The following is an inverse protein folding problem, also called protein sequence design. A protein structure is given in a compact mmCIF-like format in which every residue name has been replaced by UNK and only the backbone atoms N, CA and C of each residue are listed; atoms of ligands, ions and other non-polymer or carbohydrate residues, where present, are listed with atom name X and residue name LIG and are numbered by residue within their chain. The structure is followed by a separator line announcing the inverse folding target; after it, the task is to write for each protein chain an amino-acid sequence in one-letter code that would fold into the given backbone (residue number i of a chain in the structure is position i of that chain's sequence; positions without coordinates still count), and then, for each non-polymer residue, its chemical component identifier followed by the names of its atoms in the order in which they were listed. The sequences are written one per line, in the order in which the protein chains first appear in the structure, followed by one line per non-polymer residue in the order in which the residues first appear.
data_IF_112699748442
#
_entry.id   IF_112699748442
#
_cell.length_a   1.000
_cell.length_b   1.000
_cell.length_c   1.000
_cell.angle_alpha   90.00
_cell.angle_beta   90.00
_cell.angle_gamma   90.00
#
_symmetry.space_group_name_H-M   'P 1'
#
loop_
_entity.id
_entity.type
_entity.pdbx_description
1 polymer ?
#
# COMPACT_ATOMS: atom_id res chain seq x y z
N UNK A 1 -10.88 -6.78 1.24
CA UNK A 1 -10.85 -5.44 2.20
C UNK A 1 -12.77 -5.33 2.04
N UNK A 2 -13.31 -4.92 3.26
CA UNK A 2 -14.58 -4.19 3.52
C UNK A 2 -14.34 -3.06 2.87
N UNK A 3 -15.28 -2.99 1.57
CA UNK A 3 -15.12 -1.66 1.07
C UNK A 3 -15.77 -0.68 2.11
N UNK A 4 -16.15 0.16 2.08
CA UNK A 4 -16.97 1.60 3.08
C UNK A 4 -17.08 2.85 2.45
N UNK A 5 -18.38 3.38 2.30
CA UNK A 5 -18.72 5.01 2.59
C UNK A 5 -18.71 5.28 3.15
N UNK A 6 -17.88 6.69 2.98
CA UNK A 6 -17.00 7.51 4.11
C UNK A 6 -18.42 8.87 3.95
N UNK A 7 -19.66 9.14 4.47
CA UNK A 7 -20.12 10.19 4.44
C UNK A 7 -20.47 11.33 4.66
N UNK A 8 -19.14 11.44 6.24
CA UNK A 8 -18.71 13.07 6.59
C UNK A 8 -17.50 13.75 5.97
N UNK A 9 -17.55 13.23 4.39
CA UNK A 9 -16.35 13.91 3.78
C UNK A 9 -14.92 12.98 4.18
N UNK A 10 -14.87 11.84 4.68
CA UNK A 10 -13.59 11.45 5.31
C UNK A 10 -12.89 11.00 3.68
N UNK A 11 -11.42 11.03 3.82
CA UNK A 11 -10.69 10.91 2.40
C UNK A 11 -10.16 9.46 2.63
N UNK A 12 -10.15 8.26 1.83
CA UNK A 12 -9.71 7.02 1.62
C UNK A 12 -8.07 7.08 0.58
N UNK A 13 -6.93 7.35 1.69
CA UNK A 13 -5.70 7.36 1.24
C UNK A 13 -5.39 5.62 0.31
N UNK A 14 -4.83 5.95 -0.50
CA UNK A 14 -4.48 4.58 -0.94
C UNK A 14 -2.34 5.30 -1.14
N UNK A 15 -1.76 4.05 -0.71
CA UNK A 15 0.20 4.56 -1.21
C UNK A 15 0.27 3.53 -1.71
N UNK A 16 0.54 3.73 -3.31
CA UNK A 16 1.69 2.66 -4.33
C UNK A 16 2.73 2.67 -4.27
N UNK A 17 3.45 1.58 -3.78
CA UNK A 17 5.12 1.33 -4.39
C UNK A 17 5.18 1.13 -5.82
N UNK A 18 5.85 1.84 -6.77
CA UNK A 18 5.81 0.85 -8.05
C UNK A 18 4.79 -0.03 -8.49
N UNK A 19 5.07 -1.06 -8.79
CA UNK A 19 4.49 -2.53 -9.03
C UNK A 19 3.12 -2.12 -7.86
N UNK A 20 3.02 -1.60 -7.11
CA UNK A 20 1.66 -1.78 -6.03
C UNK A 20 0.81 -0.89 -6.62
N UNK A 21 1.21 0.28 -7.62
CA UNK A 21 -0.07 0.72 -8.32
C UNK A 21 -1.32 -0.37 -9.07
N UNK A 22 -0.57 -1.52 -9.68
CA UNK A 22 -1.88 -2.04 -10.61
C UNK A 22 -2.61 -2.91 -9.66
N UNK A 23 -2.40 -3.30 -8.15
CA UNK A 23 -3.40 -4.13 -7.19
C UNK A 23 -4.29 -2.96 -6.57
N UNK A 24 -3.61 -1.48 -6.46
CA UNK A 24 -4.55 -0.49 -5.55
C UNK A 24 -5.49 0.04 -6.52
N UNK A 25 -5.14 -0.15 -8.09
CA UNK A 25 -6.02 0.60 -9.02
C UNK A 25 -7.53 -0.21 -9.08
N UNK A 26 -7.81 -1.25 -9.06
CA UNK A 26 -9.31 -1.80 -8.36
C UNK A 26 -9.67 -1.55 -7.05
N UNK A 27 -9.09 -1.44 -6.20
CA UNK A 27 -9.40 -1.18 -5.10
C UNK A 27 -9.94 0.47 -5.01
N UNK A 28 -9.66 1.16 -5.17
CA UNK A 28 -9.51 2.81 -5.57
C UNK A 28 -10.65 3.04 -6.65
N UNK A 29 -10.68 2.30 -7.54
CA UNK A 29 -11.83 2.56 -8.33
C UNK A 29 -13.69 1.77 -7.54
N UNK A 30 -13.46 1.24 -6.65
CA UNK A 30 -14.38 1.05 -6.12
C UNK A 30 -14.88 1.84 -5.14
N UNK A 31 -13.49 2.76 -4.27
CA UNK A 31 -14.12 3.68 -3.67
C UNK A 31 -14.77 5.01 -4.27
N UNK A 32 -14.14 5.29 -4.99
CA UNK A 32 -15.27 6.21 -6.08
C UNK A 32 -16.34 5.71 -6.68
N UNK A 33 -16.28 4.69 -7.14
CA UNK A 33 -17.87 5.11 -7.71
C UNK A 33 -18.46 4.47 -6.45
N UNK A 34 -18.10 4.38 -5.30
CA UNK A 34 -18.90 4.79 -3.66
C UNK A 34 -19.70 6.26 -3.31
N UNK A 35 -18.43 7.01 -4.49
CA UNK A 35 -18.71 8.35 -4.08
C UNK A 35 -17.74 9.12 -3.08
N UNK A 36 -16.52 7.87 -2.35
CA UNK A 36 -15.42 8.25 -1.25
C UNK A 36 -14.60 9.50 -2.03
N UNK A 37 -13.95 10.70 -1.66
CA UNK A 37 -13.07 11.23 -2.03
C UNK A 37 -11.89 10.01 -1.76
N UNK A 38 -10.75 10.22 -2.85
CA UNK A 38 -9.93 9.50 -2.47
C UNK A 38 -8.21 10.41 -3.21
N UNK A 39 -7.69 9.85 -2.50
CA UNK A 39 -5.87 10.38 -2.59
C UNK A 39 -5.71 8.98 -2.94
N UNK A 40 -4.87 9.06 -3.72
CA UNK A 40 -3.41 8.51 -4.50
C UNK A 40 -2.28 8.84 -4.12
N UNK A 41 -1.39 8.28 -3.65
CA UNK A 41 0.29 8.63 -2.89
C UNK A 41 0.51 7.75 -4.19
N UNK A 42 1.55 7.84 -5.19
CA UNK A 42 2.37 6.76 -5.90
C UNK A 42 3.39 7.06 -6.20
N UNK A 43 4.09 6.24 -5.63
CA UNK A 43 5.71 6.20 -5.58
C UNK A 43 6.41 5.52 -6.36
N UNK A 44 7.40 5.96 -7.20
CA UNK A 44 8.77 5.09 -7.89
C UNK A 44 9.96 5.89 -7.77
N UNK A 45 11.11 4.91 -8.37
CA UNK A 45 12.65 4.84 -7.97
C UNK A 45 12.95 6.30 -8.38
N UNK A 46 12.52 6.36 -10.02
CA UNK A 46 12.96 7.54 -10.68
C UNK A 46 11.74 7.44 -11.79
N UNK A 47 11.63 8.40 -13.14
CA UNK A 47 10.83 9.20 -13.70
C UNK A 47 10.68 7.49 -14.97
N UNK A 48 11.62 7.06 -15.04
CA UNK A 48 11.93 6.09 -15.75
C UNK A 48 11.25 4.52 -15.30
N UNK A 49 11.27 4.77 -13.81
CA UNK A 49 10.16 3.52 -13.58
C UNK A 49 8.62 4.06 -13.54
N UNK A 50 8.52 4.93 -14.14
CA UNK A 50 6.98 5.54 -13.74
C UNK A 50 5.72 4.92 -15.45
N UNK A 51 4.83 4.59 -14.77
CA UNK A 51 3.48 4.08 -15.47
C UNK A 51 2.21 4.36 -15.34
N UNK A 52 1.23 4.23 -16.06
CA UNK A 52 -0.03 4.90 -16.03
C UNK A 52 -0.72 6.13 -15.53
N UNK A 53 0.41 7.16 -15.46
CA UNK A 53 0.15 8.29 -15.12
C UNK A 53 0.13 9.58 -16.26
N UNK A 54 0.34 8.95 -17.44
CA UNK A 54 -0.22 9.62 -18.47
C UNK A 54 -1.62 9.95 -18.54
N UNK A 55 -2.48 10.80 -19.35
CA UNK A 55 -4.06 11.11 -19.17
C UNK A 55 -4.76 10.17 -19.87
N UNK A 56 -4.21 10.17 -21.27
CA UNK A 56 -4.92 8.90 -21.85
C UNK A 56 -4.83 7.72 -21.06
N UNK A 57 -4.04 7.15 -19.93
CA UNK A 57 -3.62 5.53 -19.31
C UNK A 57 -4.29 5.55 -18.34
N UNK A 58 -3.91 4.86 -17.32
CA UNK A 58 -5.66 4.14 -16.46
C UNK A 58 -5.84 5.09 -15.49
N UNK A 59 -4.74 6.04 -14.40
CA UNK A 59 -4.80 6.56 -13.56
C UNK A 59 -5.22 7.96 -14.12
N UNK A 60 -4.59 8.71 -15.73
CA UNK A 60 -5.04 9.95 -16.24
C UNK A 60 -6.87 10.22 -16.59
N UNK A 61 -6.88 8.54 -17.25
CA UNK A 61 -8.56 8.40 -17.58
C UNK A 61 -9.27 8.24 -16.62
N UNK A 62 -8.87 7.80 -15.07
CA UNK A 62 -9.79 7.38 -13.74
C UNK A 62 -9.37 8.59 -13.68
N UNK A 63 -8.26 9.70 -13.17
CA UNK A 63 -9.16 11.26 -12.73
C UNK A 63 -9.76 11.85 -13.39
N UNK A 64 -9.98 11.61 -14.83
CA UNK A 64 -11.01 12.52 -15.72
C UNK A 64 -11.79 11.83 -15.59
N UNK A 65 -12.35 11.07 -15.17
CA UNK A 65 -13.69 10.24 -14.83
C UNK A 65 -14.27 10.79 -13.63
N UNK A 66 -13.59 11.13 -12.81
CA UNK A 66 -13.38 11.70 -11.12
C UNK A 66 -13.06 13.01 -10.72
N UNK A 67 -13.01 14.13 -11.37
CA UNK A 67 -12.70 14.72 -11.13
C UNK A 67 -12.34 15.97 -9.92
N UNK A 68 -13.56 15.59 -9.16
CA UNK A 68 -13.51 16.22 -7.71
C UNK A 68 -13.48 14.88 -6.63
N UNK A 69 -13.08 13.79 -6.89
CA UNK A 69 -13.10 12.97 -6.09
C UNK A 69 -11.71 12.18 -6.18
N UNK A 70 -10.82 12.55 -7.13
CA UNK A 70 -9.48 11.52 -6.82
C UNK A 70 -8.50 12.75 -6.92
N UNK A 71 -7.82 12.86 -5.87
CA UNK A 71 -6.49 13.32 -5.77
C UNK A 71 -5.18 12.50 -6.16
N UNK A 72 -4.34 12.60 -6.85
CA UNK A 72 -2.87 12.20 -7.45
C UNK A 72 -1.74 12.63 -7.06
N UNK A 73 -1.17 11.89 -6.16
CA UNK A 73 0.32 12.80 -5.77
C UNK A 73 0.86 11.85 -6.27
N UNK A 74 2.21 12.27 -7.17
CA UNK A 74 3.01 10.93 -7.75
C UNK A 74 4.47 11.71 -6.59
N UNK A 75 5.41 10.62 -6.18
CA UNK A 75 6.80 10.79 -5.95
C UNK A 75 7.62 10.17 -6.59
N UNK A 76 8.80 10.90 -6.09
CA UNK A 76 10.43 9.67 -6.71
C UNK A 76 11.13 10.26 -5.58
N UNK A 77 12.29 8.88 -5.60
CA UNK A 77 13.15 9.05 -4.71
C UNK A 77 14.50 9.89 -4.81
N UNK A 78 14.50 9.95 -6.42
CA UNK A 78 15.81 11.16 -6.90
C UNK A 78 15.19 12.05 -7.00
N UNK A 79 13.75 12.58 -7.32
CA UNK A 79 13.48 14.13 -7.43
C UNK A 79 13.43 14.23 -9.23
N UNK A 80 13.43 13.03 -9.86
CA UNK A 80 13.48 12.88 -11.56
C UNK A 80 11.87 13.72 -11.92
N UNK A 81 10.44 13.69 -11.12
CA UNK A 81 9.44 13.86 -10.90
C UNK A 81 8.63 13.89 -9.88
N UNK A 82 7.48 14.68 -10.00
CA UNK A 82 6.65 15.11 -9.11
C UNK A 82 7.23 14.91 -7.60
N UNK A 83 7.14 15.39 -6.73
CA UNK A 83 7.62 15.30 -5.13
C UNK A 83 8.80 14.54 -5.02
N UNK A 84 10.27 14.88 -4.47
CA UNK A 84 11.07 14.19 -4.19
C UNK A 84 11.29 13.88 -2.73
N UNK A 85 10.27 12.57 -2.61
CA UNK A 85 10.25 12.18 -1.03
C UNK A 85 9.68 10.50 -1.59
N UNK A 86 9.92 9.86 -0.45
CA UNK A 86 9.00 8.47 0.16
C UNK A 86 7.32 8.65 -0.19
N UNK A 87 6.48 7.85 -0.42
CA UNK A 87 4.89 7.98 -0.33
C UNK A 87 4.65 8.49 1.18
N UNK A 88 5.67 7.79 2.09
CA UNK A 88 5.44 8.77 3.30
C UNK A 88 5.55 10.63 3.84
N UNK A 89 5.87 11.03 2.71
CA UNK A 89 6.31 12.53 2.81
C UNK A 89 5.14 12.97 2.89
N UNK A 90 4.47 13.01 1.56
CA UNK A 90 3.36 13.29 1.44
C UNK A 90 2.02 13.02 2.17
N UNK A 91 1.71 11.85 2.96
CA UNK A 91 1.00 11.15 3.63
C UNK A 91 1.05 11.70 5.47
N UNK A 92 2.76 11.95 5.15
CA UNK A 92 2.81 12.27 6.62
C UNK A 92 1.96 14.19 6.93
N UNK A 93 2.64 14.53 5.50
CA UNK A 93 1.92 16.59 5.38
C UNK A 93 0.33 15.99 5.40
N UNK A 94 -0.43 15.68 4.51
CA UNK A 94 -1.76 14.92 5.23
C UNK A 94 -2.23 14.73 6.43
N UNK A 95 -1.42 13.73 7.24
CA UNK A 95 -1.78 13.23 8.83
C UNK A 95 -1.63 14.38 9.73
N UNK A 96 -0.27 15.62 9.41
CA UNK A 96 -0.14 16.82 10.08
C UNK A 96 -1.08 17.41 10.35
N UNK A 97 -1.88 17.96 8.44
CA UNK A 97 -2.84 18.50 8.48
C UNK A 97 -4.13 18.55 9.00
N UNK A 98 -4.58 16.87 8.91
CA UNK A 98 -6.00 15.97 10.02
C UNK A 98 -5.58 16.71 10.78
N UNK A 99 -4.42 16.00 11.77
CA UNK A 99 -4.43 16.43 13.40
C UNK A 99 -4.42 17.89 13.91
N UNK A 100 -4.09 19.18 12.26
CA UNK A 100 -4.01 20.17 13.12
C UNK A 100 -5.54 21.09 13.00
N UNK A 101 -6.51 20.01 12.14
CA UNK A 101 -7.84 21.20 11.82
C UNK A 101 -7.49 21.68 10.79
N UNK A 102 -6.96 21.42 9.56
CA UNK A 102 -6.30 22.60 8.69
C UNK A 102 -6.05 21.66 7.06
N UNK A 103 -6.94 20.12 7.36
CA UNK A 103 -6.64 19.22 6.12
C UNK A 103 -8.04 18.03 6.24
N UNK A 104 -8.31 17.18 5.44
CA UNK A 104 -9.46 16.12 5.51
C UNK A 104 -9.51 15.34 6.32
N UNK A 105 -10.43 14.89 6.92
CA UNK A 105 -9.98 13.90 7.80
C UNK A 105 -10.36 12.38 6.93
N UNK A 106 -8.83 11.84 7.62
CA UNK A 106 -8.66 11.00 7.00
C UNK A 106 -9.04 9.23 7.35
N UNK A 107 -10.20 8.63 6.67
CA UNK A 107 -11.26 7.64 7.23
C UNK A 107 -10.57 6.06 7.05
N UNK A 108 -9.69 5.69 6.04
CA UNK A 108 -8.83 4.77 6.26
C UNK A 108 -7.18 5.42 4.86
N UNK A 109 -6.23 4.17 5.75
CA UNK A 109 -5.03 3.97 4.44
C UNK A 109 -5.23 2.81 4.54
N UNK A 110 -5.07 2.83 2.62
CA UNK A 110 -4.55 1.50 2.26
C UNK A 110 -3.60 1.50 1.75
N UNK A 111 -2.54 0.71 2.07
CA UNK A 111 -1.18 0.71 1.25
C UNK A 111 -0.39 -0.75 0.88
N UNK A 112 -0.11 -0.44 -0.65
CA UNK A 112 -0.13 -1.52 -1.37
C UNK A 112 2.00 -1.33 -1.65
N UNK A 113 2.95 -2.04 -1.80
CA UNK A 113 3.86 -1.76 -2.51
C UNK A 113 5.18 -2.86 -1.39
N UNK A 114 6.21 -2.44 -1.56
CA UNK A 114 7.46 -3.10 -0.62
C UNK A 114 7.21 -2.95 0.97
N UNK A 115 7.32 -4.41 0.88
CA UNK A 115 7.01 -4.74 2.40
C UNK A 115 8.24 -3.41 3.33
N UNK A 116 8.80 -3.61 3.22
CA UNK A 116 9.24 -1.49 4.22
C UNK A 116 8.64 -1.00 3.68
N UNK A 117 8.26 -0.24 2.31
CA UNK A 117 7.10 0.89 2.17
C UNK A 117 5.75 0.67 3.31
N UNK A 118 5.01 -0.87 3.10
CA UNK A 118 4.20 -0.69 3.79
C UNK A 118 4.07 -0.85 5.59
N UNK A 119 5.56 -1.26 6.04
CA UNK A 119 5.64 -0.99 6.99
C UNK A 119 5.96 0.81 7.61
N UNK A 120 6.46 1.11 6.94
CA UNK A 120 6.66 2.71 7.10
C UNK A 120 5.87 2.89 7.53
N UNK A 121 4.49 3.15 6.24
CA UNK A 121 3.30 3.50 6.25
C UNK A 121 2.17 3.29 7.56
N UNK A 122 2.60 1.89 7.91
CA UNK A 122 1.67 1.22 9.09
C UNK A 122 2.63 2.42 10.75
N UNK A 123 3.89 2.57 10.64
CA UNK A 123 4.74 3.07 11.96
C UNK A 123 3.92 4.59 11.99
N UNK A 124 4.25 5.37 10.22
CA UNK A 124 3.72 6.71 10.70
C UNK A 124 1.96 6.47 10.97
N UNK A 125 1.25 6.08 10.02
CA UNK A 125 -0.27 5.90 10.34
C UNK A 125 -0.75 6.10 12.44
N UNK A 126 0.12 4.90 12.43
CA UNK A 126 0.00 4.21 14.11
C UNK A 126 -0.47 5.82 15.14
N UNK A 127 0.64 6.22 15.40
CA UNK A 127 0.65 7.53 16.21
C UNK A 127 -0.80 8.27 16.33
N UNK A 128 -1.32 8.63 15.16
CA UNK A 128 -2.75 9.01 14.70
C UNK A 128 -3.64 8.67 14.40
N UNK A 129 -3.68 7.27 14.96
CA UNK A 129 -5.28 6.17 15.24
C UNK A 129 -5.78 6.61 13.64
N UNK A 130 -5.50 6.58 12.59
CA UNK A 130 -5.69 6.35 11.33
C UNK A 130 -6.35 4.45 11.39
N UNK A 131 -6.94 4.27 10.39
CA UNK A 131 -7.12 2.73 10.20
C UNK A 131 -6.13 2.26 8.90
N UNK A 132 -5.35 1.60 9.44
CA UNK A 132 -4.41 1.49 8.12
C UNK A 132 -4.69 -0.33 7.68
N UNK A 133 -4.57 -0.03 5.94
CA UNK A 133 -4.60 -1.51 5.71
C UNK A 133 -3.19 -1.94 4.75
N UNK A 134 -2.63 -3.09 4.98
CA UNK A 134 -1.63 -3.55 4.19
C UNK A 134 -2.14 -4.78 3.51
N UNK A 135 -2.08 -4.65 1.76
CA UNK A 135 -1.78 -5.79 0.92
C UNK A 135 -0.58 -5.93 1.26
N UNK A 136 -0.67 -7.74 1.77
CA UNK A 136 0.64 -8.21 2.11
C UNK A 136 0.86 -9.40 0.48
N UNK A 137 1.94 -8.71 0.26
CA UNK A 137 2.69 -9.99 -0.80
C UNK A 137 3.97 -11.07 0.03
N UNK A 138 3.10 -11.75 0.43
CA UNK A 138 4.26 -13.06 1.48
C UNK A 138 4.50 -13.86 0.47
N UNK A 139 5.28 -14.75 0.91
CA UNK A 139 5.82 -16.12 0.03
C UNK A 139 4.38 -17.10 0.27
N UNK A 140 3.91 -17.21 -0.69
CA UNK A 140 2.83 -18.64 -1.20
C UNK A 140 3.51 -19.79 -1.93
N UNK A 141 2.60 -20.80 -1.60
CA UNK A 141 3.06 -21.83 -2.64
C UNK A 141 1.61 -22.76 -3.04
N UNK A 142 1.10 -23.29 -1.91
CA UNK A 142 -0.43 -23.62 -2.19
C UNK A 142 -1.82 -22.56 -2.59
N UNK A 143 -2.16 -21.44 -1.84
CA UNK A 143 -2.11 -20.16 -1.78
C UNK A 143 -3.91 -20.97 -1.62
N UNK A 144 -4.48 -22.10 -0.57
CA UNK A 144 -5.58 -22.60 -0.45
C UNK A 144 -5.59 -22.38 1.43
N UNK A 145 -4.33 -22.54 2.10
CA UNK A 145 -4.19 -22.52 3.25
C UNK A 145 -3.99 -23.59 3.64
N UNK A 146 -3.26 -24.77 3.38
CA UNK A 146 -2.98 -25.90 4.03
C UNK A 146 -1.36 -26.01 4.19
N UNK A 147 -0.21 -25.18 3.42
CA UNK A 147 1.17 -25.17 3.70
C UNK A 147 1.37 -24.04 4.75
N UNK A 148 1.11 -23.24 4.73
CA UNK A 148 1.60 -22.50 5.88
C UNK A 148 3.07 -21.36 5.35
N UNK A 149 3.19 -21.45 3.88
CA UNK A 149 4.01 -20.63 3.33
C UNK A 149 3.66 -19.04 3.77
N UNK A 150 2.41 -18.53 3.68
CA UNK A 150 2.31 -17.52 3.52
C UNK A 150 2.02 -16.56 5.03
N UNK A 151 2.35 -17.50 6.08
CA UNK A 151 2.02 -16.92 7.66
C UNK A 151 2.44 -15.51 7.54
N UNK A 152 1.89 -15.02 8.21
CA UNK A 152 1.62 -13.61 8.66
C UNK A 152 1.63 -13.56 10.68
N UNK A 153 2.95 -12.97 10.83
CA UNK A 153 2.76 -13.11 12.20
C UNK A 153 1.98 -11.57 12.85
N UNK A 154 0.94 -11.70 13.82
CA UNK A 154 0.08 -10.65 14.37
C UNK A 154 -0.16 -10.57 15.90
N UNK A 155 -0.40 -9.50 16.32
CA UNK A 155 -0.09 -9.48 18.01
C UNK A 155 -2.03 -9.08 18.09
N UNK A 156 -2.71 -9.65 18.52
CA UNK A 156 -4.60 -10.13 18.91
C UNK A 156 -4.10 -9.98 20.37
N UNK A 157 -4.59 -8.83 20.69
CA UNK A 157 -5.00 -8.62 22.49
C UNK A 157 -3.73 -9.29 23.20
N UNK A 158 -2.73 -8.60 22.39
CA UNK A 158 -1.05 -9.06 23.23
C UNK A 158 -0.48 -10.47 22.98
N UNK A 159 -0.95 -11.33 22.51
CA UNK A 159 -1.05 -12.68 22.02
C UNK A 159 -0.46 -12.51 20.53
N UNK A 160 0.66 -13.21 20.46
CA UNK A 160 1.15 -13.59 19.03
C UNK A 160 0.19 -14.56 18.40
N UNK A 161 -0.42 -14.42 17.15
CA UNK A 161 -1.24 -14.82 16.45
C UNK A 161 -0.64 -15.01 14.91
N UNK A 162 -0.72 -16.39 14.36
CA UNK A 162 -0.41 -16.64 13.07
C UNK A 162 -1.79 -16.36 11.67
N UNK A 163 -1.71 -15.58 11.31
CA UNK A 163 -2.58 -15.71 9.71
C UNK A 163 -2.03 -16.02 8.78
N UNK A 164 -3.03 -16.70 7.87
CA UNK A 164 -1.98 -16.87 6.27
C UNK A 164 -2.69 -16.15 5.52
N UNK A 165 -1.68 -15.30 4.62
CA UNK A 165 -1.73 -13.89 3.54
C UNK A 165 -2.89 -14.85 2.94
N UNK A 166 -2.80 -15.97 2.47
CA UNK A 166 -4.05 -16.70 1.13
C UNK A 166 -5.70 -16.56 1.47
N UNK A 167 -5.65 -16.95 2.85
CA UNK A 167 -7.18 -17.41 3.56
C UNK A 167 -8.00 -16.15 4.42
N UNK A 168 -7.25 -15.73 5.10
CA UNK A 168 -6.91 -14.37 6.11
C UNK A 168 -6.67 -13.14 5.77
N UNK A 169 -6.50 -13.13 4.36
CA UNK A 169 -5.51 -12.03 4.02
C UNK A 169 -6.10 -11.84 2.29
N UNK A 170 -4.84 -10.76 1.63
CA UNK A 170 -3.92 -10.60 1.96
C UNK A 170 -4.08 -9.68 2.50
N UNK A 171 -5.10 -9.20 2.56
CA UNK A 171 -5.15 -7.37 3.10
C UNK A 171 -5.40 -7.51 4.99
N UNK A 172 -4.39 -7.23 5.33
CA UNK A 172 -4.67 -7.32 7.32
C UNK A 172 -4.44 -5.84 7.66
N UNK A 173 -5.28 -5.45 8.82
CA UNK A 173 -4.68 -4.56 9.55
C UNK A 173 -3.33 -4.25 9.66
N UNK A 174 -2.73 -3.19 9.04
CA UNK A 174 -1.47 -2.77 9.47
C UNK A 174 -0.43 -3.02 10.62
N UNK A 175 -1.17 -2.32 11.34
CA UNK A 175 -0.89 -2.21 13.15
C UNK A 175 -0.71 -3.13 13.87
N UNK A 176 -1.79 -4.20 13.63
CA UNK A 176 -1.67 -5.31 14.64
C UNK A 176 -0.22 -6.45 13.93
N UNK A 177 0.20 -5.98 12.89
CA UNK A 177 1.19 -6.92 11.95
C UNK A 177 2.57 -6.93 12.67
N UNK A 178 3.68 -7.75 13.18
CA UNK A 178 4.69 -7.90 13.97
C UNK A 178 5.48 -7.91 12.77
N UNK A 179 6.01 -6.84 12.29
CA UNK A 179 6.28 -6.27 11.33
C UNK A 179 8.57 -6.89 10.99
N UNK A 180 8.79 -6.72 12.61
CA UNK A 180 9.95 -7.53 12.34
C UNK A 180 10.35 -9.04 12.28
N UNK A 181 9.14 -9.61 13.13
CA UNK A 181 9.37 -11.17 12.68
C UNK A 181 8.82 -11.16 10.85
N UNK A 182 7.97 -11.08 10.59
CA UNK A 182 7.25 -10.73 9.05
C UNK A 182 8.53 -10.67 7.97
N UNK A 183 9.62 -9.27 8.27
CA UNK A 183 10.46 -8.80 7.34
C UNK A 183 11.10 -10.36 6.84
N UNK A 184 12.15 -10.65 7.48
CA UNK A 184 13.07 -11.54 7.64
C UNK A 184 12.64 -12.75 6.66
N UNK A 185 11.32 -12.85 6.32
CA UNK A 185 10.80 -14.26 6.07
C UNK A 185 11.00 -14.09 3.72
N UNK A 186 11.09 -12.75 3.79
CA UNK A 186 11.41 -12.47 2.28
C UNK A 186 12.60 -12.28 1.75
N UNK A 187 13.88 -13.33 2.64
CA UNK A 187 14.74 -13.20 2.56
C UNK A 187 15.02 -14.81 2.49
N UNK A 188 14.35 -15.95 2.87
CA UNK A 188 14.14 -16.78 2.95
C UNK A 188 14.67 -18.04 1.88
N UNK A 189 14.29 -17.48 0.61
CA UNK A 189 14.85 -18.36 -0.59
C UNK A 189 15.91 -17.42 -1.19
N UNK A 190 16.40 -16.21 -0.72
CA UNK A 190 17.33 -15.69 -1.34
C UNK A 190 18.32 -16.35 -2.43
N UNK A 191 19.44 -17.23 -1.53
CA UNK A 191 20.44 -17.80 -2.09
C UNK A 191 19.92 -19.24 -3.50
N UNK A 192 18.08 -19.83 -3.62
CA UNK A 192 17.38 -20.11 -4.66
C UNK A 192 17.10 -19.21 -5.35
N UNK A 193 17.09 -17.67 -5.01
CA UNK A 193 16.41 -17.10 -6.37
C UNK A 193 18.10 -16.24 -6.98
N UNK A 194 18.73 -16.35 -6.18
CA UNK A 194 20.43 -16.00 -7.06
C UNK A 194 21.04 -17.37 -8.14
N UNK A 195 20.58 -18.16 -7.19
CA UNK A 195 20.93 -19.48 -8.25
C UNK A 195 20.58 -20.11 -9.39
N UNK A 196 18.70 -19.84 -9.16
CA UNK A 196 17.97 -19.06 -10.51
C UNK A 196 18.24 -18.47 -11.45
N UNK A 197 18.67 -16.66 -10.98
CA UNK A 197 19.11 -15.91 -11.86
C UNK A 197 20.24 -16.12 -12.63
N UNK A 198 21.33 -17.01 -11.98
CA UNK A 198 22.61 -17.54 -12.71
C UNK A 198 22.14 -18.51 -13.27
N UNK A 199 21.40 -19.49 -13.44
CA UNK A 199 20.94 -20.46 -14.36
C UNK A 199 19.95 -20.35 -15.56
N UNK A 200 19.54 -18.97 -15.61
CA UNK A 200 18.79 -18.44 -16.28
C UNK A 200 19.40 -16.91 -17.04
N UNK A 201 20.54 -17.00 -16.78
CA UNK A 201 21.42 -15.79 -17.68
C UNK A 201 20.76 -14.33 -16.96
N UNK A 202 20.04 -13.89 -16.42
CA UNK A 202 19.73 -13.14 -15.66
C UNK A 202 21.03 -12.33 -14.74
N UNK A 203 21.60 -12.97 -14.11
CA UNK A 203 23.39 -12.11 -13.67
C UNK A 203 24.19 -13.30 -14.36
#
# INVERSE_FOLDING_TARGET
SKLNRYDNGETVVFTAGGVGLPPVYPIMREHLKMGNHVTLISGFRNKDMKFWDEPDKRIGLLQAQYPDLLDVIYTSNDGSFGIKAFVTGPLQDMLEQMKAGSGHSIGEIVTIGPPMMMRAVSDLSKPFGVKTVASLNSIMVDATGMCGACMVPVNINGKLVRKHACIDGPELDAHIIDWDKFLPRFLQFKKQEDESKVRHGFV
#
